data_IF_764041325940
#
_entry.id   IF_764041325940
#
_cell.length_a   1.000
_cell.length_b   1.000
_cell.length_c   1.000
_cell.angle_alpha   90.00
_cell.angle_beta   90.00
_cell.angle_gamma   90.00
#
_symmetry.space_group_name_H-M   'P 1'
#
loop_
_entity.id
_entity.type
_entity.pdbx_description
1 polymer ?
#
# COMPACT_ATOMS: atom_id res chain seq x y z
N UNK A 1 -1.46 1.66 11.42
CA UNK A 1 -2.48 2.72 11.93
C UNK A 1 -3.92 1.84 12.47
N UNK A 2 -5.12 1.19 12.07
CA UNK A 2 -5.78 1.04 12.78
C UNK A 2 -5.83 0.02 13.82
N UNK A 3 -4.70 -1.17 14.03
CA UNK A 3 -4.72 -1.97 14.49
C UNK A 3 -3.24 -1.52 15.65
N UNK A 4 -2.42 -0.52 15.75
CA UNK A 4 -1.58 0.01 16.48
C UNK A 4 -2.37 0.70 17.86
N UNK A 5 -1.61 -0.12 18.37
CA UNK A 5 -1.53 1.07 19.75
C UNK A 5 -1.00 1.85 20.37
N UNK A 6 0.35 2.71 19.34
CA UNK A 6 1.09 3.59 19.90
C UNK A 6 0.77 4.70 19.32
N UNK A 7 0.42 5.68 19.96
CA UNK A 7 -0.46 7.00 18.98
C UNK A 7 0.87 7.41 17.84
N UNK A 8 2.45 8.03 18.31
CA UNK A 8 3.36 8.36 17.21
C UNK A 8 3.38 7.78 16.30
N UNK A 9 3.27 6.18 16.38
CA UNK A 9 3.54 4.90 14.86
C UNK A 9 2.62 5.47 14.15
N UNK A 10 1.10 5.88 14.94
CA UNK A 10 -0.37 5.87 13.67
C UNK A 10 0.19 7.38 13.14
N UNK A 11 0.57 8.54 13.77
CA UNK A 11 1.18 9.43 12.61
C UNK A 11 2.00 9.37 11.75
N UNK A 12 2.90 8.39 12.59
CA UNK A 12 4.28 8.07 11.25
C UNK A 12 3.62 7.75 10.01
N UNK A 13 2.71 6.02 10.32
CA UNK A 13 2.04 5.91 9.27
C UNK A 13 1.06 6.47 8.31
N UNK A 14 0.19 7.72 9.02
CA UNK A 14 -0.76 7.91 8.01
C UNK A 14 0.50 8.56 7.16
N UNK A 15 1.15 10.01 7.35
CA UNK A 15 2.60 10.49 6.83
C UNK A 15 2.94 9.76 5.73
N UNK A 16 3.84 8.27 6.11
CA UNK A 16 4.01 7.47 5.16
C UNK A 16 2.96 6.89 4.32
N UNK A 17 1.84 6.75 4.46
CA UNK A 17 0.90 6.73 3.61
C UNK A 17 0.39 7.70 1.99
N UNK A 18 0.24 8.74 2.74
CA UNK A 18 0.79 10.17 1.86
C UNK A 18 1.75 10.27 1.04
N UNK A 19 3.08 10.11 1.89
CA UNK A 19 4.07 10.18 0.51
C UNK A 19 3.95 8.72 -0.08
N UNK A 20 3.97 7.60 0.15
CA UNK A 20 3.66 6.90 -0.59
C UNK A 20 2.73 6.87 -2.20
N UNK A 21 1.64 7.45 -1.61
CA UNK A 21 0.60 7.66 -2.52
C UNK A 21 1.32 9.07 -3.77
N UNK A 22 2.32 9.70 -2.60
CA UNK A 22 3.07 10.47 -3.97
C UNK A 22 4.11 10.34 -4.68
N UNK A 23 4.43 8.56 -4.74
CA UNK A 23 5.33 7.97 -4.74
C UNK A 23 6.37 8.00 -4.32
N UNK A 24 6.63 8.23 -3.11
CA UNK A 24 7.78 7.89 -2.36
C UNK A 24 7.72 6.88 -1.39
N UNK A 25 8.21 5.51 -1.70
CA UNK A 25 7.66 4.26 -0.92
C UNK A 25 8.70 3.98 0.20
N UNK A 26 9.59 4.84 0.15
CA UNK A 26 10.77 4.79 1.31
C UNK A 26 10.04 4.31 2.71
N UNK A 27 9.64 5.45 3.31
CA UNK A 27 8.70 5.60 4.48
C UNK A 27 7.88 4.22 4.91
N UNK A 28 7.37 4.19 3.88
CA UNK A 28 5.96 3.24 4.07
C UNK A 28 6.77 1.50 3.68
N UNK A 29 7.87 1.02 3.26
CA UNK A 29 8.51 0.03 2.97
C UNK A 29 9.37 -0.13 4.75
N UNK A 30 9.84 0.94 4.60
CA UNK A 30 11.09 0.61 6.14
C UNK A 30 11.05 0.80 7.08
N UNK A 31 9.58 1.81 7.34
CA UNK A 31 8.94 1.56 8.69
C UNK A 31 8.07 1.36 8.73
N UNK A 32 7.63 0.32 8.02
CA UNK A 32 6.10 -0.07 7.98
C UNK A 32 6.40 -1.71 7.78
N UNK A 33 6.66 -1.65 6.46
CA UNK A 33 6.15 -3.42 5.75
C UNK A 33 7.39 -4.22 6.47
N UNK A 34 8.72 -3.62 6.15
CA UNK A 34 9.78 -4.30 6.72
C UNK A 34 9.68 -4.87 8.29
N UNK A 35 9.27 -3.67 9.14
CA UNK A 35 9.45 -4.17 10.43
C UNK A 35 7.99 -5.12 11.28
N UNK A 36 6.94 -4.91 10.39
CA UNK A 36 6.09 -6.31 10.56
C UNK A 36 6.17 -6.67 9.27
N UNK A 37 6.58 -7.92 9.26
CA UNK A 37 6.70 -8.80 8.39
C UNK A 37 5.41 -9.35 7.70
N UNK A 38 4.71 -9.52 8.90
CA UNK A 38 3.05 -9.62 8.36
C UNK A 38 2.41 -8.81 7.03
N UNK A 39 2.88 -7.48 7.47
CA UNK A 39 2.14 -6.48 6.37
C UNK A 39 3.05 -6.53 5.33
N UNK A 40 4.06 -7.35 5.13
CA UNK A 40 4.89 -7.70 3.40
C UNK A 40 4.38 -8.49 2.95
N UNK A 41 4.16 -9.97 3.92
CA UNK A 41 3.38 -10.91 3.21
C UNK A 41 1.70 -10.53 2.98
N UNK A 42 1.28 -9.82 3.92
CA UNK A 42 -0.03 -9.51 3.34
C UNK A 42 -0.03 -8.28 1.71
N UNK A 43 0.84 -7.68 1.45
CA UNK A 43 0.78 -6.39 0.15
C UNK A 43 1.28 -7.57 -0.73
N UNK A 44 2.19 -8.37 -0.35
CA UNK A 44 2.69 -9.13 -1.48
C UNK A 44 1.25 -10.22 -2.00
N UNK A 45 0.45 -10.99 -1.33
CA UNK A 45 -0.85 -11.71 -1.42
C UNK A 45 -1.44 -10.62 -2.19
N UNK A 46 -1.99 -9.60 -1.62
CA UNK A 46 -3.06 -8.97 -2.62
C UNK A 46 -2.45 -8.19 -3.72
N UNK A 47 -1.14 -8.01 -3.77
CA UNK A 47 -0.52 -7.32 -5.58
C UNK A 47 -1.09 -8.81 -6.09
N UNK A 48 -0.54 -10.41 -5.98
CA UNK A 48 -0.77 -11.29 -6.45
C UNK A 48 -2.18 -11.51 -6.88
N UNK A 49 -3.06 -10.88 -5.62
CA UNK A 49 -4.77 -11.24 -5.99
C UNK A 49 -5.09 -10.22 -6.82
N UNK A 50 -4.74 -8.50 -6.99
CA UNK A 50 -4.73 -7.62 -7.56
C UNK A 50 -4.25 -8.12 -9.19
N UNK A 51 -2.73 -8.70 -9.18
CA UNK A 51 -2.39 -9.14 -10.77
C UNK A 51 -3.19 -10.37 -11.27
N UNK A 52 -3.64 -10.97 -10.73
CA UNK A 52 -4.71 -12.04 -11.33
C UNK A 52 -5.69 -11.53 -11.72
N UNK A 53 -6.32 -10.71 -10.79
CA UNK A 53 -7.67 -10.09 -11.73
C UNK A 53 -7.16 -9.47 -12.97
N UNK A 54 -6.16 -8.63 -12.66
CA UNK A 54 -5.60 -7.95 -13.74
C UNK A 54 -5.31 -9.02 -14.91
N UNK A 55 -4.72 -10.35 -15.19
CA UNK A 55 -4.77 -11.02 -16.11
C UNK A 55 -5.63 -11.75 -16.52
N UNK A 56 -6.97 -11.54 -15.54
CA UNK A 56 -8.33 -12.87 -16.68
C UNK A 56 -9.21 -11.27 -17.12
N UNK A 57 -8.70 -10.19 -16.59
CA UNK A 57 -9.74 -8.75 -17.71
C UNK A 57 -9.11 -8.43 -18.50
N UNK A 58 -7.74 -8.73 -19.21
CA UNK A 58 -6.86 -8.60 -20.42
C UNK A 58 -6.19 -7.20 -20.48
N UNK A 59 -6.26 -6.05 -18.74
CA UNK A 59 -6.00 -5.36 -18.49
C UNK A 59 -4.68 -4.93 -19.14
N UNK A 60 -4.39 -3.97 -19.90
CA UNK A 60 -3.19 -3.22 -20.36
C UNK A 60 -2.94 -2.17 -19.78
N UNK A 61 -1.28 -2.02 -19.07
CA UNK A 61 -1.35 -0.73 -18.90
C UNK A 61 -0.59 -0.09 -20.23
N UNK A 62 -1.39 1.07 -20.35
CA UNK A 62 -1.16 1.64 -21.85
C UNK A 62 0.36 2.54 -21.70
N UNK A 63 0.93 2.80 -20.34
CA UNK A 63 2.22 3.45 -20.09
C UNK A 63 2.96 3.09 -18.99
N UNK A 64 4.26 3.00 -18.68
CA UNK A 64 4.90 2.62 -17.54
C UNK A 64 4.90 3.90 -16.92
N UNK A 65 4.31 4.42 -15.67
CA UNK A 65 4.04 5.41 -15.38
C UNK A 65 4.63 5.18 -13.65
N UNK A 66 5.24 6.13 -12.96
CA UNK A 66 5.79 6.11 -12.01
C UNK A 66 4.49 6.01 -10.66
N UNK A 67 4.82 4.43 -9.95
CA UNK A 67 3.45 4.63 -9.15
C UNK A 67 3.33 5.72 -8.12
N UNK A 68 1.57 6.28 -7.91
CA UNK A 68 1.61 7.39 -7.37
C UNK A 68 0.00 8.22 -7.90
N UNK A 69 -0.78 8.81 -7.46
CA UNK A 69 -2.07 9.60 -7.68
C UNK A 69 -1.89 10.04 -9.23
N UNK A 70 -0.27 10.88 -9.34
CA UNK A 70 -0.34 10.84 -10.67
C UNK A 70 -0.21 10.05 -12.15
N UNK A 71 -0.32 8.47 -11.56
CA UNK A 71 -0.56 7.19 -12.69
C UNK A 71 -1.90 7.52 -13.51
N UNK A 72 -2.77 8.12 -12.21
CA UNK A 72 -4.26 7.71 -12.62
C UNK A 72 -4.32 7.86 -14.48
N UNK A 73 -4.17 9.11 -14.52
CA UNK A 73 -4.80 9.84 -16.04
C UNK A 73 -3.94 9.02 -16.96
N UNK A 74 -2.60 8.12 -16.80
CA UNK A 74 -2.09 7.30 -17.65
C UNK A 74 -2.58 5.98 -18.21
N UNK A 75 -3.68 5.81 -17.00
CA UNK A 75 -4.06 4.23 -17.26
C UNK A 75 -5.71 4.51 -18.20
N UNK A 76 -5.77 5.93 -18.64
CA UNK A 76 -7.12 6.55 -19.92
C UNK A 76 -6.52 5.92 -21.12
N UNK A 77 -6.70 5.01 -21.70
CA UNK A 77 -6.41 4.26 -22.73
C UNK A 77 -6.45 5.91 -24.09
N UNK A 78 -5.95 5.57 -24.97
CA UNK A 78 -5.52 6.47 -25.98
C UNK A 78 -6.91 6.28 -26.74
N UNK A 79 -7.81 5.49 -26.66
CA UNK A 79 -8.91 5.39 -27.45
C UNK A 79 -10.27 6.49 -26.79
N UNK A 80 -9.81 7.03 -25.93
CA UNK A 80 -11.25 7.34 -24.81
C UNK A 80 -11.73 6.45 -23.82
N UNK A 81 -12.08 5.14 -23.96
CA UNK A 81 -12.21 4.52 -23.53
C UNK A 81 -12.08 4.23 -21.72
N UNK A 82 -13.22 4.78 -20.67
CA UNK A 82 -13.11 5.00 -19.56
C UNK A 82 -12.71 2.68 -18.75
N UNK A 83 -13.41 1.67 -20.03
CA UNK A 83 -12.78 0.36 -19.39
C UNK A 83 -11.42 0.25 -18.78
N UNK A 84 -10.71 0.68 -19.56
CA UNK A 84 -9.40 0.72 -18.52
C UNK A 84 -8.92 1.22 -17.47
N UNK A 85 -9.36 2.29 -17.31
CA UNK A 85 -9.44 3.30 -15.98
C UNK A 85 -10.52 2.40 -14.88
N UNK A 86 -11.66 2.23 -15.15
CA UNK A 86 -12.41 1.31 -14.39
C UNK A 86 -11.88 -0.03 -13.82
N UNK A 87 -11.02 -1.03 -14.75
CA UNK A 87 -9.99 -2.48 -14.64
C UNK A 87 -9.21 -1.74 -13.57
N UNK A 88 -8.51 -1.09 -14.09
CA UNK A 88 -7.53 -0.03 -12.99
C UNK A 88 -7.48 -0.25 -11.51
N UNK A 89 -8.98 0.84 -11.41
CA UNK A 89 -8.91 1.17 -10.36
C UNK A 89 -9.54 -0.14 -9.54
N UNK A 90 -10.67 -1.41 -9.85
CA UNK A 90 -10.72 -2.56 -9.72
C UNK A 90 -9.40 -3.21 -8.92
N UNK A 91 -8.29 -3.28 -10.33
CA UNK A 91 -7.16 -3.91 -9.59
C UNK A 91 -6.98 -3.74 -8.53
N UNK A 92 -6.52 -2.22 -8.05
CA UNK A 92 -6.03 -1.40 -6.98
C UNK A 92 -6.81 -1.74 -5.50
N UNK A 93 -8.03 -1.79 -5.88
CA UNK A 93 -9.51 -2.48 -4.94
C UNK A 93 -9.26 -3.54 -4.51
N UNK A 94 -8.88 -4.55 -5.30
CA UNK A 94 -9.08 -5.76 -5.20
C UNK A 94 -7.43 -6.37 -4.81
N UNK A 95 -6.15 -5.53 -4.93
CA UNK A 95 -5.15 -5.65 -4.30
C UNK A 95 -5.04 -4.88 -2.64
N UNK A 96 -5.45 -3.74 -2.48
CA UNK A 96 -5.86 -3.31 -1.56
C UNK A 96 -6.62 -3.65 -0.24
N UNK A 97 -7.97 -4.21 -0.76
CA UNK A 97 -8.66 -4.91 -0.05
C UNK A 97 -8.35 -6.30 0.05
N UNK A 98 -7.71 -7.43 -0.38
CA UNK A 98 -7.34 -8.42 -0.27
C UNK A 98 -6.06 -8.18 0.95
N UNK A 99 -4.76 -7.29 0.62
CA UNK A 99 -4.28 -6.77 1.80
C UNK A 99 -4.66 -6.38 3.31
N UNK A 100 -5.75 -5.47 3.19
CA UNK A 100 -6.33 -5.07 4.14
C UNK A 100 -6.96 -6.22 4.78
N UNK A 101 -7.95 -7.07 3.86
CA UNK A 101 -8.44 -8.45 5.02
C UNK A 101 -7.52 -9.15 5.85
N UNK A 102 -6.82 -9.52 4.90
CA UNK A 102 -5.76 -10.51 5.80
C UNK A 102 -4.80 -9.51 7.04
N UNK A 103 -5.04 -8.38 6.74
CA UNK A 103 -4.01 -7.67 7.96
C UNK A 103 -5.37 -7.29 9.18
N UNK A 104 -6.49 -7.41 8.89
CA UNK A 104 -7.70 -7.12 9.56
C UNK A 104 -7.80 -8.44 10.38
N UNK A 105 -7.79 -9.46 9.87
CA UNK A 105 -8.50 -10.56 10.10
C UNK A 105 -7.00 -11.32 11.04
N UNK A 106 -5.99 -11.11 10.33
CA UNK A 106 -4.61 -11.04 11.12
C UNK A 106 -4.68 -10.70 12.74
N UNK A 107 -3.28 -11.77 13.40
CA UNK A 107 -3.33 -11.50 14.44
C UNK A 107 -2.42 -10.09 14.65
N UNK A 108 -2.76 -9.07 15.25
CA UNK A 108 -1.81 -7.82 15.37
C UNK A 108 -1.29 -7.94 16.69
N UNK A 109 0.19 -8.38 16.52
CA UNK A 109 1.21 -7.91 17.60
C UNK A 109 1.87 -6.44 17.45
N UNK A 110 1.71 -5.64 18.18
CA UNK A 110 2.58 -4.60 18.42
C UNK A 110 3.93 -4.58 18.39
N UNK A 111 4.92 -3.99 18.19
CA UNK A 111 6.50 -3.92 18.54
C UNK A 111 6.10 -3.39 19.05
N UNK A 112 7.78 -3.92 20.37
CA UNK A 112 8.09 -2.90 21.59
C UNK A 112 8.12 -1.48 21.26
N UNK A 113 8.06 -0.71 22.01
CA UNK A 113 7.98 0.52 22.06
C UNK A 113 9.36 1.23 21.48
N UNK A 114 10.18 0.47 22.00
CA UNK A 114 12.00 0.66 21.91
C UNK A 114 12.25 1.03 20.35
N UNK A 115 11.29 -0.32 19.52
CA UNK A 115 11.89 -0.59 17.99
C UNK A 115 10.59 0.59 17.40
N UNK A 116 9.73 1.10 18.13
CA UNK A 116 8.78 2.18 17.51
C UNK A 116 9.52 3.52 17.55
N UNK A 117 10.24 3.46 18.58
CA UNK A 117 10.90 5.00 19.10
C UNK A 117 12.05 5.21 17.93
N UNK A 118 12.69 4.20 17.64
CA UNK A 118 13.47 4.20 16.72
C UNK A 118 13.03 4.53 15.37
N UNK A 119 12.40 4.08 14.81
CA UNK A 119 11.45 4.35 13.53
C UNK A 119 11.03 5.51 13.79
N UNK A 120 10.55 5.95 14.65
CA UNK A 120 9.59 7.53 14.53
C UNK A 120 10.42 8.48 14.54
N UNK A 121 11.76 8.45 15.28
CA UNK A 121 13.16 8.95 15.02
C UNK A 121 12.91 10.14 16.62
N UNK A 122 12.31 9.15 17.20
CA UNK A 122 12.34 9.84 18.78
C UNK A 122 13.16 10.00 19.14
N UNK A 123 14.25 10.68 19.18
CA UNK A 123 15.72 10.47 19.77
C UNK A 123 15.33 10.37 21.35
N UNK A 124 15.57 9.41 22.43
CA UNK A 124 15.70 9.75 23.81
C UNK A 124 16.26 10.93 24.18
N UNK A 125 15.41 11.77 24.41
CA UNK A 125 15.99 13.33 25.11
C UNK A 125 15.05 12.94 26.76
#
# INVERSE_FOLDING_TARGET
>A
MIKSKNSSYKQYSVTAVVTAALGVSQPALYGIAIPYKRVMVASIIGGLAGGFYAGLKEFYSCAFVNPGIAALPALISPDGSFGNLINGILVMVFAFGVSFLIILFGKFKDMPDAEIAEIVGEEEN
#
